data_IF_312541571715
#
_entry.id   IF_312541571715
#
_cell.length_a   1.000
_cell.length_b   1.000
_cell.length_c   1.000
_cell.angle_alpha   90.00
_cell.angle_beta   90.00
_cell.angle_gamma   90.00
#
_symmetry.space_group_name_H-M   'P 1'
#
loop_
_entity.id
_entity.type
_entity.pdbx_description
1 polymer ?
#
# COMPACT_ATOMS: atom_id res chain seq x y z
N UNK A 1 -2.50 -0.76 17.92
CA UNK A 1 -1.77 -0.65 16.84
C UNK A 1 -0.70 0.43 17.44
N UNK A 2 -0.96 0.99 18.30
CA UNK A 2 0.59 1.81 19.27
C UNK A 2 1.81 1.65 18.52
N UNK A 3 1.99 -0.20 19.35
CA UNK A 3 3.68 -0.66 19.09
C UNK A 3 4.00 -0.42 17.71
N UNK A 4 3.74 -0.29 17.16
CA UNK A 4 3.57 -0.59 15.19
C UNK A 4 3.50 0.52 14.27
N UNK A 5 2.30 1.30 14.55
CA UNK A 5 2.04 2.27 13.42
C UNK A 5 2.59 3.42 14.11
N UNK A 6 2.90 3.86 15.16
CA UNK A 6 3.16 4.80 16.03
C UNK A 6 4.67 5.27 15.73
N UNK A 7 5.64 4.33 15.74
CA UNK A 7 7.07 4.43 15.07
C UNK A 7 7.42 4.31 14.03
N UNK A 8 6.73 4.20 13.20
CA UNK A 8 6.48 4.13 12.05
C UNK A 8 5.87 5.40 11.24
N UNK A 9 5.10 6.07 11.87
CA UNK A 9 4.66 7.24 11.16
C UNK A 9 5.68 8.26 11.89
N UNK A 10 6.04 8.06 13.26
CA UNK A 10 7.20 9.21 13.58
C UNK A 10 8.44 8.82 12.65
N UNK A 11 8.68 7.43 12.50
CA UNK A 11 9.87 7.29 11.19
C UNK A 11 10.04 8.36 9.73
N UNK A 12 8.37 8.45 9.49
CA UNK A 12 8.26 8.70 8.27
C UNK A 12 7.87 10.55 8.23
N UNK A 13 7.92 10.84 9.57
CA UNK A 13 7.87 12.86 9.41
C UNK A 13 9.23 13.02 9.83
N UNK A 14 10.15 12.08 10.30
CA UNK A 14 11.75 12.39 10.42
C UNK A 14 12.45 12.30 9.61
N UNK A 15 12.32 10.72 7.89
CA UNK A 15 13.16 11.19 7.31
C UNK A 15 12.59 11.97 5.94
N UNK A 16 10.98 12.14 6.02
CA UNK A 16 10.61 12.67 5.12
C UNK A 16 9.78 13.93 4.94
N UNK A 17 9.89 14.52 6.43
CA UNK A 17 9.17 15.66 6.86
C UNK A 17 7.97 16.14 6.16
N UNK A 18 7.31 15.01 6.42
CA UNK A 18 5.65 14.63 5.86
C UNK A 18 4.94 15.54 7.48
N UNK A 19 4.30 16.32 6.67
CA UNK A 19 2.58 17.13 7.79
C UNK A 19 2.16 15.96 8.29
N UNK A 20 1.68 14.53 7.78
CA UNK A 20 0.86 13.44 8.38
C UNK A 20 0.05 12.99 7.12
N UNK A 21 1.32 11.66 7.42
CA UNK A 21 0.78 10.60 5.73
C UNK A 21 -0.82 10.10 5.69
N UNK A 22 -0.80 9.72 4.72
CA UNK A 22 -2.21 9.49 4.15
C UNK A 22 -2.16 7.56 3.95
N UNK A 23 -2.89 6.93 4.83
CA UNK A 23 -2.92 5.94 4.78
C UNK A 23 -4.31 5.38 3.65
N UNK A 24 -3.46 4.23 2.95
CA UNK A 24 -4.82 3.90 2.02
C UNK A 24 -5.01 2.04 2.36
N UNK A 25 -6.31 2.03 2.12
CA UNK A 25 -6.58 0.34 2.04
C UNK A 25 -7.60 0.05 1.11
N UNK A 26 -7.77 -1.38 1.61
CA UNK A 26 -9.21 -1.79 0.18
C UNK A 26 -10.17 -1.76 0.61
N UNK A 27 -10.46 -1.10 1.38
CA UNK A 27 -11.72 -0.52 2.51
C UNK A 27 -12.61 -2.43 2.77
N UNK A 28 -11.78 -3.57 2.87
CA UNK A 28 -12.83 -4.31 3.40
C UNK A 28 -13.01 -4.46 4.74
N UNK A 29 -14.32 -5.19 4.74
CA UNK A 29 -14.78 -4.88 6.46
C UNK A 29 -14.15 -5.37 7.76
N UNK A 30 -12.99 -5.99 7.35
CA UNK A 30 -12.10 -6.15 9.38
C UNK A 30 -11.10 -4.93 8.73
N UNK A 31 -10.85 -4.23 8.08
CA UNK A 31 -10.01 -2.87 8.18
C UNK A 31 -11.19 -2.01 8.12
N UNK A 32 -12.63 -2.00 8.22
CA UNK A 32 -13.19 -0.91 8.70
C UNK A 32 -14.26 -1.62 10.04
N UNK A 33 -13.24 -2.33 10.70
CA UNK A 33 -14.01 -2.87 12.05
C UNK A 33 -13.79 -1.63 13.32
N UNK A 34 -15.19 -1.54 14.09
CA UNK A 34 -15.05 -0.44 14.88
C UNK A 34 -13.74 -0.09 15.78
N UNK A 35 -12.89 -1.09 15.91
CA UNK A 35 -11.48 -1.26 16.84
C UNK A 35 -10.21 -0.09 15.87
N UNK A 36 -10.65 -0.87 14.52
CA UNK A 36 -9.52 0.01 13.34
C UNK A 36 -10.54 1.22 13.23
N UNK A 37 -11.49 1.92 13.20
CA UNK A 37 -11.81 3.24 12.89
C UNK A 37 -11.80 4.13 14.32
N UNK A 38 -11.66 3.43 15.24
CA UNK A 38 -11.80 4.01 17.00
C UNK A 38 -10.03 4.49 16.97
N UNK A 39 -9.40 3.94 16.71
CA UNK A 39 -8.00 3.98 16.41
C UNK A 39 -7.62 5.18 15.61
N UNK A 40 -8.19 5.61 14.67
CA UNK A 40 -8.26 6.45 13.59
C UNK A 40 -8.52 7.72 14.07
N UNK A 41 -9.91 7.19 15.02
CA UNK A 41 -9.99 8.64 15.72
C UNK A 41 -9.68 9.33 16.80
N UNK A 42 -9.07 8.41 17.52
CA UNK A 42 -8.35 8.67 18.76
C UNK A 42 -6.48 9.49 18.16
N UNK A 43 -5.86 8.90 17.03
CA UNK A 43 -5.09 9.44 16.26
C UNK A 43 -5.14 10.24 15.11
N UNK A 44 -5.56 11.78 14.88
CA UNK A 44 -6.12 12.00 13.76
C UNK A 44 -4.59 12.83 12.79
N UNK A 45 -3.55 12.68 14.16
CA UNK A 45 -2.39 13.58 13.57
C UNK A 45 -1.56 12.67 13.16
N UNK A 46 -1.71 11.28 13.39
CA UNK A 46 -0.69 10.05 13.03
C UNK A 46 -0.19 10.01 11.86
N UNK A 47 -1.69 9.47 11.02
CA UNK A 47 -2.22 9.13 9.90
C UNK A 47 -3.40 9.81 9.65
N UNK A 48 -3.61 9.84 8.40
CA UNK A 48 -5.15 10.23 7.63
C UNK A 48 -5.45 8.79 6.65
N UNK A 49 -6.37 8.32 7.39
CA UNK A 49 -7.00 7.33 6.65
C UNK A 49 -8.05 8.14 5.37
N UNK A 50 -7.71 7.12 4.29
CA UNK A 50 -8.08 7.74 3.34
C UNK A 50 -9.80 7.00 2.88
N UNK A 51 -10.88 8.25 2.99
CA UNK A 51 -11.72 7.68 2.80
C UNK A 51 -12.01 7.85 1.10
N UNK A 52 -12.20 6.67 0.81
CA UNK A 52 -12.13 6.13 -0.40
C UNK A 52 -13.04 4.36 -0.87
N UNK A 53 -14.05 4.99 -2.10
CA UNK A 53 -14.72 4.53 -2.21
C UNK A 53 -15.02 2.61 -2.81
N UNK A 54 -15.74 2.08 -1.80
CA UNK A 54 -15.45 1.20 -0.68
C UNK A 54 -15.76 -0.03 -2.21
N UNK A 55 -15.27 -1.18 -2.65
CA UNK A 55 -15.43 -1.97 -3.35
C UNK A 55 -14.72 -1.64 -4.88
N UNK A 56 -13.67 -0.89 -5.35
CA UNK A 56 -13.63 -0.54 -6.70
C UNK A 56 -12.17 -1.12 -6.64
N UNK A 57 -11.57 -2.40 -6.80
CA UNK A 57 -10.63 -3.33 -6.93
C UNK A 57 -9.78 -2.46 -7.65
N UNK A 58 -10.26 -2.25 -9.01
CA UNK A 58 -9.30 -1.93 -9.94
C UNK A 58 -8.29 -0.29 -9.34
N UNK A 59 -8.99 0.15 -8.01
CA UNK A 59 -8.33 1.15 -7.76
C UNK A 59 -7.91 1.03 -6.46
N UNK A 60 -7.19 0.01 -6.29
CA UNK A 60 -6.73 -0.41 -4.91
C UNK A 60 -5.63 -0.58 -5.17
N UNK A 61 -4.04 0.78 -5.01
CA UNK A 61 -3.04 0.53 -5.30
C UNK A 61 -2.36 -0.87 -5.46
N UNK A 62 -2.37 -1.44 -3.80
CA UNK A 62 -1.26 -2.41 -3.77
C UNK A 62 -1.81 -3.66 -4.64
N UNK A 63 -3.34 -4.23 -4.98
CA UNK A 63 -3.76 -5.21 -5.60
C UNK A 63 -2.88 -4.71 -7.15
N UNK A 64 -2.99 -4.24 -7.75
CA UNK A 64 -2.30 -3.63 -9.06
C UNK A 64 -0.94 -3.81 -8.90
N UNK A 65 -0.18 -3.31 -8.21
CA UNK A 65 1.20 -3.82 -7.52
C UNK A 65 1.54 -5.34 -7.33
N UNK A 66 0.56 -6.33 -6.58
CA UNK A 66 0.74 -7.27 -7.22
C UNK A 66 0.61 -7.97 -8.05
N UNK A 67 -0.45 -7.27 -9.07
CA UNK A 67 -1.15 -8.13 -10.34
C UNK A 67 0.23 -8.37 -10.91
N UNK A 68 0.96 -6.81 -11.01
CA UNK A 68 2.71 -6.35 -11.87
C UNK A 68 3.95 -7.70 -11.71
N UNK A 69 3.64 -7.99 -9.76
CA UNK A 69 4.71 -8.59 -9.75
C UNK A 69 4.54 -10.05 -9.88
N UNK A 70 2.85 -10.60 -10.05
CA UNK A 70 2.66 -11.56 -10.14
C UNK A 70 2.58 -12.30 -11.70
N UNK A 71 2.62 -11.05 -12.53
CA UNK A 71 2.82 -11.17 -14.16
C UNK A 71 4.42 -10.92 -14.14
N UNK A 72 5.25 -10.29 -13.46
CA UNK A 72 6.68 -10.17 -13.78
C UNK A 72 7.09 -11.94 -13.30
N UNK A 73 6.77 -12.30 -12.32
CA UNK A 73 6.88 -13.80 -11.86
C UNK A 73 6.64 -14.91 -12.58
N UNK A 74 5.41 -14.67 -13.29
CA UNK A 74 5.15 -15.64 -14.58
C UNK A 74 5.79 -15.37 -15.94
N UNK A 75 6.76 -14.02 -16.12
CA UNK A 75 7.59 -14.04 -17.26
C UNK A 75 8.65 -14.84 -17.21
N UNK A 76 9.01 -15.22 -16.16
CA UNK A 76 10.68 -15.51 -15.83
C UNK A 76 10.47 -17.45 -16.15
N UNK A 77 11.68 -17.82 -16.71
CA UNK A 77 11.28 -18.71 -17.51
C UNK A 77 12.03 -20.12 -16.30
N UNK A 78 11.66 -19.60 -15.01
CA UNK A 78 11.86 -20.42 -14.25
C UNK A 78 10.63 -20.27 -13.50
N UNK A 79 9.79 -21.30 -13.54
CA UNK A 79 8.62 -21.83 -12.11
C UNK A 79 9.20 -21.68 -10.87
N UNK A 80 8.80 -21.41 -9.68
CA UNK A 80 8.94 -21.54 -8.45
C UNK A 80 8.59 -22.91 -8.55
N UNK A 81 9.70 -23.52 -7.63
CA UNK A 81 8.98 -24.88 -7.43
C UNK A 81 8.91 -25.66 -5.31
N UNK A 82 8.72 -24.51 -5.22
CA UNK A 82 8.62 -24.61 -3.56
C UNK A 82 8.16 -23.33 -2.94
N UNK A 83 7.73 -22.99 -1.62
CA UNK A 83 7.75 -21.52 -1.29
C UNK A 83 8.74 -20.45 -0.64
N UNK A 84 10.39 -21.45 -1.19
CA UNK A 84 10.89 -20.38 -1.03
C UNK A 84 11.66 -19.75 -1.83
N UNK A 85 11.53 -20.51 -3.36
CA UNK A 85 11.82 -20.41 -4.56
C UNK A 85 10.51 -19.55 -4.78
N UNK A 86 9.34 -19.21 -5.28
CA UNK A 86 8.20 -18.37 -4.71
C UNK A 86 8.68 -16.97 -4.21
N UNK A 87 9.33 -16.66 -2.72
CA UNK A 87 9.28 -16.07 -1.93
C UNK A 87 10.89 -14.82 -2.48
N UNK A 88 11.40 -15.90 -2.95
CA UNK A 88 13.01 -15.15 -3.55
C UNK A 88 12.49 -14.75 -4.77
N UNK A 89 11.77 -15.22 -5.76
CA UNK A 89 11.35 -14.53 -6.89
C UNK A 89 10.46 -13.78 -6.88
N UNK A 90 9.11 -13.42 -5.99
CA UNK A 90 8.65 -12.06 -6.18
C UNK A 90 9.48 -11.19 -5.03
N UNK A 91 10.53 -11.53 -4.08
CA UNK A 91 11.48 -10.10 -3.48
C UNK A 91 12.02 -9.26 -4.42
N UNK A 92 12.48 -10.58 -5.75
CA UNK A 92 13.81 -10.40 -6.80
C UNK A 92 13.12 -9.54 -7.57
N UNK A 93 11.64 -9.88 -7.95
CA UNK A 93 11.01 -8.84 -8.72
C UNK A 93 10.40 -7.54 -8.15
N UNK A 94 10.15 -7.26 -7.07
CA UNK A 94 9.72 -6.19 -5.73
C UNK A 94 11.06 -5.17 -6.08
N UNK A 95 12.66 -5.73 -6.18
CA UNK A 95 13.50 -4.86 -5.77
C UNK A 95 13.57 -4.29 -7.36
N UNK A 96 13.11 -4.75 -8.36
CA UNK A 96 13.54 -4.32 -9.37
C UNK A 96 12.70 -2.71 -9.60
N UNK A 97 11.48 -2.62 -8.62
CA UNK A 97 10.40 -1.81 -9.10
C UNK A 97 11.13 -0.15 -8.30
N UNK A 98 11.73 0.43 -9.48
CA UNK A 98 12.42 1.84 -8.75
C UNK A 98 11.41 2.69 -8.12
N UNK A 99 11.95 3.83 -7.62
CA UNK A 99 10.85 4.72 -6.89
C UNK A 99 9.49 5.30 -7.58
N UNK A 100 10.49 5.59 -9.08
CA UNK A 100 9.89 6.25 -10.20
C UNK A 100 8.41 5.79 -10.75
N UNK A 101 8.76 4.46 -10.37
CA UNK A 101 7.87 3.47 -10.54
C UNK A 101 6.33 3.72 -9.85
N UNK A 102 6.90 3.54 -8.55
CA UNK A 102 5.86 3.50 -7.59
C UNK A 102 5.24 5.28 -7.64
N UNK A 103 5.97 5.88 -7.97
CA UNK A 103 5.46 7.45 -8.03
C UNK A 103 4.61 7.57 -8.95
N UNK A 104 4.49 7.29 -10.21
CA UNK A 104 4.39 7.68 -11.73
C UNK A 104 2.63 6.56 -11.06
N UNK A 105 3.02 5.32 -10.35
CA UNK A 105 1.84 4.90 -9.89
C UNK A 105 0.93 5.34 -9.16
N UNK A 106 1.27 5.94 -7.87
CA UNK A 106 0.57 6.74 -7.15
C UNK A 106 -0.10 7.98 -7.66
N UNK A 107 0.68 8.26 -8.30
CA UNK A 107 0.41 9.81 -9.64
C UNK A 107 -1.46 9.50 -10.34
N UNK A 108 -0.97 8.39 -10.45
CA UNK A 108 -1.92 7.88 -11.93
C UNK A 108 -3.07 7.66 -11.16
N UNK A 109 -3.18 7.28 -9.44
CA UNK A 109 -4.70 7.34 -8.85
C UNK A 109 -4.93 8.49 -8.60
N UNK A 110 -4.26 9.57 -8.38
CA UNK A 110 -4.57 11.37 -7.57
C UNK A 110 -5.44 11.72 -9.20
N UNK A 111 -5.07 11.20 -10.54
CA UNK A 111 -6.13 11.92 -11.20
C UNK A 111 -7.43 12.09 -11.10
N UNK A 112 -7.82 10.85 -10.35
CA UNK A 112 -9.45 10.24 -9.87
C UNK A 112 -10.23 11.56 -9.13
N UNK A 113 -8.92 12.11 -8.23
CA UNK A 113 -9.49 13.06 -7.07
C UNK A 113 -10.02 14.16 -7.45
N UNK A 114 -10.00 14.51 -8.73
CA UNK A 114 -10.14 16.12 -9.30
C UNK A 114 -10.64 16.20 -10.05
N UNK A 115 -12.06 15.31 -9.94
CA UNK A 115 -13.55 15.48 -10.76
C UNK A 115 -14.24 15.89 -9.59
N UNK A 116 -14.47 17.45 -9.22
CA UNK A 116 -16.08 17.98 -8.32
C UNK A 116 -15.10 19.28 -8.93
#
# INVERSE_FOLDING_TARGET
>A
MDDQVLPFSQHLHDEYALVTPIFQDDNSTVHRAGRICDWFDEHPHTLFHLDWHAKSPDLNPIENLWNTLEQQVKRRNQYPRNLVDLSDQILSEWLKLYATYLQNFVDSLRIFTDST
#
